data_IF_961869577559
#
_entry.id   IF_961869577559
#
_cell.length_a   1.000
_cell.length_b   1.000
_cell.length_c   1.000
_cell.angle_alpha   90.00
_cell.angle_beta   90.00
_cell.angle_gamma   90.00
#
_symmetry.space_group_name_H-M   'P 1'
#
loop_
_entity.id
_entity.type
_entity.pdbx_description
1 polymer ?
#
# COMPACT_ATOMS: atom_id res chain seq x y z
N UNK A 1 -40.23 -3.38 48.96
CA UNK A 1 -40.33 -4.27 47.77
C UNK A 1 -40.34 -3.57 46.83
N UNK A 2 -38.81 -3.88 46.07
CA UNK A 2 -37.88 -2.99 45.34
C UNK A 2 -38.29 -3.29 43.97
N UNK A 3 -37.78 -2.27 43.26
CA UNK A 3 -38.45 -1.94 41.90
C UNK A 3 -37.89 -2.80 40.77
N UNK A 4 -38.14 -3.94 39.86
CA UNK A 4 -37.72 -4.85 39.10
C UNK A 4 -37.02 -3.82 37.84
N UNK A 5 -35.89 -3.18 37.44
CA UNK A 5 -35.32 -2.74 36.45
C UNK A 5 -34.34 -3.61 35.85
N UNK A 6 -35.65 -3.86 34.53
CA UNK A 6 -34.88 -4.89 33.16
C UNK A 6 -33.79 -4.32 32.77
N UNK A 7 -33.01 -4.58 33.15
CA UNK A 7 -31.76 -4.08 32.45
C UNK A 7 -31.24 -4.86 30.96
N UNK A 8 -32.31 -4.46 29.87
CA UNK A 8 -31.87 -4.37 28.25
C UNK A 8 -30.40 -4.09 27.86
N UNK A 9 -29.53 -5.72 27.97
CA UNK A 9 -28.15 -5.50 27.53
C UNK A 9 -28.29 -4.62 26.29
N UNK A 10 -27.87 -3.49 26.42
CA UNK A 10 -27.03 -3.35 24.97
C UNK A 10 -26.26 -3.71 24.75
N UNK A 11 -26.07 -4.60 23.68
CA UNK A 11 -24.45 -5.39 22.75
C UNK A 11 -24.14 -3.90 21.74
N UNK A 12 -24.14 -2.64 22.48
CA UNK A 12 -23.41 -1.79 21.42
C UNK A 12 -22.10 -1.77 22.00
N UNK A 13 -20.99 -2.12 21.67
CA UNK A 13 -19.69 -0.90 21.41
C UNK A 13 -18.81 -0.82 22.77
N UNK A 14 -19.45 -1.96 23.61
CA UNK A 14 -17.66 -2.07 24.45
C UNK A 14 -16.32 -2.39 23.72
N UNK A 15 -15.96 -1.30 22.69
CA UNK A 15 -14.63 -2.00 22.77
C UNK A 15 -13.65 -0.33 22.64
N UNK A 16 -14.39 0.89 23.74
CA UNK A 16 -13.34 2.08 24.47
C UNK A 16 -13.67 1.29 25.79
N UNK A 17 -12.32 1.60 26.47
CA UNK A 17 -11.83 1.96 27.65
C UNK A 17 -10.34 0.75 27.93
N UNK A 18 -9.99 -0.32 27.60
CA UNK A 18 -8.80 -0.72 27.82
C UNK A 18 -7.88 -1.18 26.56
N UNK A 19 -8.19 -0.34 25.55
CA UNK A 19 -7.42 -1.39 24.06
C UNK A 19 -6.37 -0.61 23.96
N UNK A 20 -4.95 -1.56 24.19
CA UNK A 20 -3.66 -1.19 24.32
C UNK A 20 -3.58 -1.08 22.55
N UNK A 21 -2.87 -0.47 21.86
CA UNK A 21 -2.55 -0.64 20.47
C UNK A 21 -3.00 -1.84 19.70
N UNK A 22 -3.43 -2.41 19.06
CA UNK A 22 -3.79 -3.24 18.51
C UNK A 22 -2.82 -4.12 17.31
N UNK A 23 -2.50 -5.35 18.03
CA UNK A 23 -1.19 -5.65 17.39
C UNK A 23 -1.09 -5.60 15.91
N UNK A 24 0.02 -5.39 15.39
CA UNK A 24 -0.02 -5.68 13.85
C UNK A 24 -0.61 -6.81 13.26
N UNK A 25 -0.31 -7.75 13.75
CA UNK A 25 -0.77 -9.05 12.95
C UNK A 25 -2.03 -9.03 12.99
N UNK A 26 -2.90 -8.66 13.76
CA UNK A 26 -4.25 -8.56 13.68
C UNK A 26 -4.91 -7.69 12.70
N UNK A 27 -3.97 -6.35 12.49
CA UNK A 27 -4.32 -5.61 11.67
C UNK A 27 -3.92 -6.06 10.18
N UNK A 28 -2.69 -7.46 10.43
CA UNK A 28 -2.98 -7.74 8.85
C UNK A 28 -3.78 -8.76 8.45
N UNK A 29 -4.00 -9.32 9.34
CA UNK A 29 -5.09 -10.60 9.31
C UNK A 29 -6.96 -9.70 8.85
N UNK A 30 -6.80 -8.85 9.24
CA UNK A 30 -7.93 -7.60 9.21
C UNK A 30 -7.97 -6.97 7.41
N UNK A 31 -6.99 -6.89 7.22
CA UNK A 31 -6.68 -6.44 5.82
C UNK A 31 -6.73 -7.60 4.82
N UNK A 32 -6.14 -8.61 5.26
CA UNK A 32 -6.21 -9.69 4.12
C UNK A 32 -7.94 -10.31 3.92
N UNK A 33 -8.98 -10.63 5.25
CA UNK A 33 -9.70 -11.50 5.42
C UNK A 33 -11.00 -10.93 6.01
N UNK A 34 -11.53 -9.71 6.66
CA UNK A 34 -12.52 -9.51 6.60
C UNK A 34 -13.20 -9.12 5.78
N UNK A 35 -14.77 -9.71 6.15
CA UNK A 35 -15.55 -9.89 4.81
C UNK A 35 -15.65 -8.87 3.98
N UNK A 36 -16.03 -7.35 4.69
CA UNK A 36 -16.37 -6.07 4.40
C UNK A 36 -14.48 -5.60 3.53
N UNK A 37 -15.00 -5.36 2.32
CA UNK A 37 -13.90 -4.44 1.49
C UNK A 37 -13.43 -3.37 2.39
N UNK A 38 -14.44 -2.27 2.60
CA UNK A 38 -14.06 -1.30 3.12
C UNK A 38 -13.21 -1.58 4.39
N UNK A 39 -13.85 -2.58 5.25
CA UNK A 39 -12.87 -3.06 7.01
C UNK A 39 -11.33 -3.31 6.04
N UNK A 40 -11.13 -4.16 5.25
CA UNK A 40 -10.09 -4.41 4.34
C UNK A 40 -9.33 -3.63 3.79
N UNK A 41 -9.94 -2.55 3.43
CA UNK A 41 -9.00 -1.48 3.23
C UNK A 41 -8.52 -0.58 4.34
N UNK A 42 -9.41 0.07 5.75
CA UNK A 42 -9.10 0.81 6.43
C UNK A 42 -7.92 0.44 7.32
N UNK A 43 -7.88 -1.54 7.60
CA UNK A 43 -7.09 -2.06 7.79
C UNK A 43 -5.70 -2.02 7.31
N UNK A 44 -5.85 -2.07 5.86
CA UNK A 44 -4.90 -1.80 5.19
C UNK A 44 -3.84 -0.24 5.27
N UNK A 45 -4.84 0.57 5.34
CA UNK A 45 -3.72 1.99 5.36
C UNK A 45 -3.39 1.99 6.87
N UNK A 46 -3.93 1.10 8.22
CA UNK A 46 -3.39 1.39 9.19
C UNK A 46 -1.90 0.70 8.86
N UNK A 47 -2.13 -0.51 8.36
CA UNK A 47 -0.99 -1.10 8.11
C UNK A 47 0.39 -0.63 7.47
N UNK A 48 -0.30 0.08 6.18
CA UNK A 48 0.62 0.64 5.88
C UNK A 48 1.28 2.14 6.31
N UNK A 49 0.59 2.89 7.09
CA UNK A 49 1.25 3.82 8.07
C UNK A 49 2.08 3.69 8.77
N UNK A 50 1.88 2.19 9.85
CA UNK A 50 2.63 1.87 11.13
C UNK A 50 3.76 0.96 9.84
N UNK A 51 3.99 0.43 9.00
CA UNK A 51 5.22 -0.02 7.97
C UNK A 51 5.72 0.78 7.07
N UNK A 52 5.67 2.21 7.39
CA UNK A 52 6.38 3.44 6.55
C UNK A 52 7.79 3.05 6.51
N UNK A 53 8.57 2.30 7.82
CA UNK A 53 10.04 1.79 7.42
C UNK A 53 10.12 0.31 6.75
N UNK A 54 9.35 -0.16 7.13
CA UNK A 54 9.18 -1.53 6.52
C UNK A 54 8.39 -1.93 4.99
N UNK A 55 9.42 -2.35 3.67
CA UNK A 55 8.71 -2.25 2.58
C UNK A 55 8.23 -3.65 2.62
N UNK A 56 9.07 -4.42 3.23
CA UNK A 56 8.28 -6.67 3.29
C UNK A 56 7.34 -6.44 3.57
N UNK A 57 6.63 -5.59 4.95
CA UNK A 57 5.27 -5.68 5.42
C UNK A 57 4.16 -5.35 4.49
N UNK A 58 4.82 -4.21 3.54
CA UNK A 58 3.39 -3.72 2.47
C UNK A 58 3.99 -4.65 1.40
N UNK A 59 5.12 -5.14 0.60
CA UNK A 59 4.60 -6.41 -0.27
C UNK A 59 3.92 -7.61 0.28
N UNK A 60 4.03 -8.08 1.38
CA UNK A 60 3.60 -9.43 1.92
C UNK A 60 2.00 -9.10 1.79
N UNK A 61 1.76 -7.56 2.56
CA UNK A 61 0.13 -7.40 2.38
C UNK A 61 -0.30 -7.44 0.74
N UNK A 62 0.68 -7.06 -0.56
CA UNK A 62 -0.06 -6.87 -1.61
C UNK A 62 0.08 -8.13 -1.84
N UNK A 63 0.46 -9.13 -1.81
CA UNK A 63 0.83 -10.24 -2.66
C UNK A 63 -0.25 -11.22 -1.86
N UNK A 64 -0.69 -10.96 -0.44
CA UNK A 64 -1.76 -11.74 0.05
C UNK A 64 -3.11 -11.07 -0.21
N UNK A 65 -3.01 -9.95 -0.75
CA UNK A 65 -4.44 -9.67 -0.51
C UNK A 65 -5.56 -9.58 -2.10
N UNK A 66 -6.41 -10.77 -1.71
CA UNK A 66 -7.33 -10.68 -3.22
C UNK A 66 -7.87 -9.14 -3.19
N UNK A 67 -8.23 -8.44 -2.53
CA UNK A 67 -8.38 -6.94 -2.56
C UNK A 67 -8.22 -6.13 -3.76
N UNK A 68 -8.60 -5.75 -4.42
CA UNK A 68 -7.93 -4.82 -5.25
C UNK A 68 -7.99 -2.80 -4.96
N UNK A 69 -8.56 -2.76 -3.64
CA UNK A 69 -8.17 -1.53 -3.13
C UNK A 69 -7.00 -1.75 -1.86
N UNK A 70 -7.07 -2.81 -1.43
CA UNK A 70 -5.55 -2.98 -0.27
C UNK A 70 -4.42 -3.18 -1.70
N UNK A 71 -4.74 -3.96 -2.58
CA UNK A 71 -3.13 -3.66 -3.34
C UNK A 71 -3.10 -2.50 -4.10
N UNK A 72 -4.01 -1.53 -3.70
CA UNK A 72 -3.57 -0.45 -4.94
C UNK A 72 -3.41 0.81 -3.79
N UNK A 73 -3.89 0.52 -2.23
CA UNK A 73 -3.26 0.90 -1.07
C UNK A 73 -1.63 0.82 -0.91
N UNK A 74 -1.00 -0.66 -1.07
CA UNK A 74 -0.21 -0.95 -1.28
C UNK A 74 0.94 -0.25 -2.22
N UNK A 75 0.42 -0.32 -2.97
CA UNK A 75 1.39 0.40 -4.39
C UNK A 75 1.30 1.86 -4.34
N UNK A 76 0.49 2.54 -3.81
CA UNK A 76 0.39 4.25 -3.08
C UNK A 76 1.26 4.27 -2.11
N UNK A 77 1.16 3.71 -1.02
CA UNK A 77 1.87 3.74 0.58
C UNK A 77 3.49 3.57 -0.15
N UNK A 78 3.66 2.33 -1.00
CA UNK A 78 5.11 2.15 -1.66
C UNK A 78 6.05 3.71 -2.39
N UNK A 79 4.85 4.31 -2.70
CA UNK A 79 5.57 5.66 -3.55
C UNK A 79 5.50 6.58 -2.52
N UNK A 80 4.98 6.60 -1.36
CA UNK A 80 4.46 7.64 -0.42
C UNK A 80 6.01 7.79 0.64
N UNK A 81 6.48 6.72 0.64
CA UNK A 81 7.75 6.14 1.71
C UNK A 81 9.19 5.96 1.01
N UNK A 82 8.80 6.05 -0.63
CA UNK A 82 10.02 6.13 -1.36
C UNK A 82 10.71 4.95 -1.24
N UNK A 83 9.43 3.78 -0.99
CA UNK A 83 10.06 2.11 -1.18
C UNK A 83 10.62 1.60 -2.61
N UNK A 84 11.88 2.09 -2.80
CA UNK A 84 12.44 1.99 -4.63
C UNK A 84 12.58 0.50 -4.83
N UNK A 85 13.05 -0.29 -3.10
CA UNK A 85 13.37 -1.76 -3.39
C UNK A 85 12.01 -2.57 -3.45
N UNK A 86 10.87 -1.99 -3.46
CA UNK A 86 9.74 -2.29 -4.17
C UNK A 86 8.74 -2.13 -5.52
N UNK A 87 9.96 -1.74 -6.63
CA UNK A 87 9.97 -1.71 -7.74
C UNK A 87 9.55 -2.89 -8.36
N UNK A 88 9.92 -3.83 -8.36
CA UNK A 88 9.26 -4.37 -9.10
C UNK A 88 7.98 -5.17 -8.70
N UNK A 89 7.33 -4.72 -7.26
CA UNK A 89 5.81 -5.07 -6.51
C UNK A 89 5.30 -3.90 -7.92
N UNK A 90 5.43 -2.63 -8.33
CA UNK A 90 5.15 -1.58 -8.68
C UNK A 90 4.84 -2.26 -10.43
N UNK A 91 6.06 -2.64 -11.05
CA UNK A 91 5.80 -3.45 -12.33
C UNK A 91 5.07 -4.63 -12.38
N UNK A 92 4.86 -5.49 -11.56
CA UNK A 92 3.70 -6.23 -11.53
C UNK A 92 1.95 -5.89 -11.35
N UNK A 93 2.43 -4.53 -10.57
CA UNK A 93 0.64 -3.52 -10.50
C UNK A 93 0.19 -3.29 -11.41
N UNK A 94 0.98 -2.91 -12.72
CA UNK A 94 0.68 -2.26 -14.09
C UNK A 94 0.54 -3.29 -15.04
N UNK A 95 0.01 -4.71 -14.86
CA UNK A 95 -0.42 -5.85 -15.06
C UNK A 95 -1.70 -6.64 -14.63
N UNK A 96 -1.78 -5.69 -13.39
CA UNK A 96 -2.76 -6.73 -12.18
C UNK A 96 -4.05 -6.52 -13.36
N UNK A 97 -5.14 -7.72 -12.96
CA UNK A 97 -6.32 -7.77 -13.30
C UNK A 97 -7.22 -6.82 -13.34
N UNK A 98 -6.71 -5.91 -12.45
CA UNK A 98 -7.75 -4.93 -11.68
C UNK A 98 -7.56 -3.38 -12.37
N UNK A 99 -8.64 -2.92 -13.12
CA UNK A 99 -8.17 -1.49 -13.65
C UNK A 99 -7.56 0.04 -12.33
N UNK A 100 -8.22 -0.09 -11.63
CA UNK A 100 -7.29 0.53 -10.37
C UNK A 100 -6.28 0.27 -9.93
N UNK A 101 -5.76 -1.16 -9.65
CA UNK A 101 -4.49 -1.47 -9.36
C UNK A 101 -3.36 -1.30 -10.26
N UNK A 102 -3.97 -1.04 -11.49
CA UNK A 102 -3.10 -0.90 -12.63
C UNK A 102 -2.82 0.69 -12.88
N UNK A 103 -4.08 1.70 -12.53
CA UNK A 103 -3.90 2.75 -12.35
C UNK A 103 -2.92 3.38 -11.20
N UNK A 104 -2.76 2.85 -10.42
CA UNK A 104 -2.25 3.11 -9.13
C UNK A 104 -1.06 2.43 -8.78
N UNK A 105 -0.65 1.68 -9.73
CA UNK A 105 0.83 1.16 -10.07
C UNK A 105 1.54 2.43 -10.92
N UNK A 106 0.69 2.83 -12.10
CA UNK A 106 1.23 4.06 -13.02
C UNK A 106 1.53 4.69 -12.45
N UNK A 107 0.57 5.61 -11.21
CA UNK A 107 0.90 6.85 -10.48
C UNK A 107 2.13 6.55 -10.13
N UNK A 108 2.27 4.98 -8.95
CA UNK A 108 3.53 5.30 -8.11
C UNK A 108 4.87 4.98 -9.16
N UNK A 109 4.81 4.21 -10.06
CA UNK A 109 6.00 4.01 -10.82
C UNK A 109 6.56 5.67 -11.08
N UNK A 110 5.20 6.83 -12.17
CA UNK A 110 6.00 8.26 -12.38
C UNK A 110 6.44 8.84 -11.12
N UNK A 111 5.88 8.40 -9.96
CA UNK A 111 6.43 9.31 -8.76
C UNK A 111 7.96 8.57 -8.12
N UNK A 112 8.22 7.43 -8.32
CA UNK A 112 8.98 6.37 -7.97
C UNK A 112 10.34 7.51 -8.87
N UNK A 113 10.18 7.34 -10.63
CA UNK A 113 11.21 7.39 -11.29
C UNK A 113 10.62 8.82 -11.63
N UNK A 114 10.36 9.62 -11.76
CA UNK A 114 10.12 11.25 -11.48
C UNK A 114 9.58 11.58 -13.23
N UNK A 115 8.73 10.56 -13.51
CA UNK A 115 8.83 10.57 -15.47
C UNK A 115 7.12 9.83 -15.37
N UNK A 116 6.32 10.88 -15.61
CA UNK A 116 4.79 10.47 -15.65
C UNK A 116 4.92 9.65 -17.34
N UNK A 117 4.63 8.61 -17.31
CA UNK A 117 4.12 7.87 -18.84
C UNK A 117 2.49 8.60 -19.66
N UNK A 118 2.31 9.03 -20.97
CA UNK A 118 1.11 9.47 -20.70
C UNK A 118 0.29 8.29 -21.29
N UNK A 119 0.67 7.05 -21.47
CA UNK A 119 -0.36 5.77 -22.12
C UNK A 119 -0.92 5.66 -21.22
N UNK A 120 -2.25 4.73 -21.57
CA UNK A 120 -3.00 4.63 -20.73
C UNK A 120 -2.99 3.36 -20.01
N UNK A 121 -2.95 2.98 -18.46
CA UNK A 121 -2.85 1.69 -17.81
C UNK A 121 -3.99 0.90 -18.26
N UNK A 122 -5.25 1.75 -18.68
CA UNK A 122 -6.15 0.67 -18.97
C UNK A 122 -6.41 0.35 -20.35
N UNK A 123 -5.49 0.84 -21.00
CA UNK A 123 -5.32 0.69 -22.12
C UNK A 123 -5.31 -0.20 -23.36
N UNK A 124 -5.46 -0.92 -24.23
CA UNK A 124 -5.65 -2.10 -24.94
C UNK A 124 -3.94 -3.24 -24.54
N UNK A 125 -3.84 -4.00 -24.79
CA UNK A 125 -2.86 -4.71 -24.25
C UNK A 125 -1.60 -4.48 -24.96
N UNK A 126 -1.65 -4.14 -25.85
CA UNK A 126 -0.19 -3.91 -26.25
C UNK A 126 0.41 -2.47 -25.71
N UNK A 127 -0.54 -1.84 -25.48
CA UNK A 127 -0.51 -0.39 -24.68
C UNK A 127 0.19 -0.69 -23.44
N UNK A 128 -0.51 -1.38 -22.60
CA UNK A 128 -0.09 -2.00 -21.75
C UNK A 128 1.43 -2.69 -21.37
N UNK A 129 1.78 -3.16 -22.26
CA UNK A 129 2.70 -3.88 -22.34
C UNK A 129 3.68 -2.66 -22.48
N UNK A 130 3.56 -1.70 -23.63
CA UNK A 130 4.71 -0.44 -23.73
C UNK A 130 4.84 0.39 -22.36
N UNK A 131 3.47 0.55 -22.03
CA UNK A 131 3.43 1.32 -20.16
C UNK A 131 4.36 0.43 -19.21
N UNK A 132 4.69 -0.73 -19.19
CA UNK A 132 5.38 -1.82 -18.38
C UNK A 132 6.72 -1.53 -18.47
N UNK A 133 7.37 -1.79 -19.83
CA UNK A 133 8.85 -1.60 -20.82
C UNK A 133 9.41 -0.23 -20.62
N UNK A 134 8.80 0.25 -20.73
CA UNK A 134 8.87 1.94 -20.46
C UNK A 134 9.28 1.95 -19.13
N UNK A 135 8.39 1.59 -18.33
CA UNK A 135 8.78 1.85 -16.79
C UNK A 135 10.30 1.01 -16.00
N UNK A 136 9.96 -0.82 -16.60
CA UNK A 136 11.43 -0.86 -16.18
C UNK A 136 12.60 -0.52 -17.10
N UNK A 137 12.69 0.10 -18.13
CA UNK A 137 13.51 1.01 -18.82
C UNK A 137 14.08 2.29 -18.13
N UNK A 138 13.08 2.42 -17.64
CA UNK A 138 13.00 3.79 -16.15
C UNK A 138 14.26 3.41 -15.23
N UNK A 139 13.20 2.42 -14.66
CA UNK A 139 14.41 1.70 -13.11
C UNK A 139 15.36 1.35 -13.60
N UNK A 140 15.58 0.64 -14.40
CA UNK A 140 16.85 -0.20 -14.77
C UNK A 140 18.04 1.12 -14.76
N UNK A 141 17.33 2.31 -15.70
CA UNK A 141 18.84 3.94 -15.92
C UNK A 141 18.57 4.26 -14.33
N UNK A 142 17.20 4.35 -13.09
CA UNK A 142 17.34 5.03 -12.00
C UNK A 142 18.24 4.20 -10.56
N UNK A 143 17.95 2.77 -10.95
CA UNK A 143 18.71 2.16 -10.06
C UNK A 143 20.42 1.58 -9.88
N UNK A 144 20.48 1.68 -11.24
CA UNK A 144 22.34 1.74 -11.52
C UNK A 144 22.79 3.43 -11.10
N UNK A 145 21.99 4.08 -10.92
CA UNK A 145 22.29 5.45 -10.93
C UNK A 145 22.82 5.80 -9.24
N UNK A 146 24.52 7.23 -9.56
CA UNK A 146 24.45 7.37 -8.29
C UNK A 146 23.71 8.25 -7.69
N UNK A 147 22.42 9.16 -8.34
CA UNK A 147 21.81 10.02 -7.90
C UNK A 147 20.72 9.14 -7.04
N UNK A 148 19.96 7.57 -7.07
CA UNK A 148 19.23 6.98 -6.34
C UNK A 148 19.93 7.21 -4.85
N UNK A 149 21.64 6.32 -5.16
CA UNK A 149 21.67 6.48 -3.75
C UNK A 149 22.49 7.82 -3.15
N UNK A 150 22.78 8.71 -3.38
CA UNK A 150 22.87 10.25 -2.71
C UNK A 150 21.41 10.64 -3.01
N UNK A 151 20.04 10.01 -3.13
CA UNK A 151 18.85 10.65 -2.64
C UNK A 151 18.43 9.55 -1.36
N UNK A 152 18.81 8.37 -0.91
CA UNK A 152 18.76 7.23 0.01
C UNK A 152 19.66 7.83 1.52
N UNK A 153 20.92 8.78 0.63
CA UNK A 153 21.30 8.95 2.11
C UNK A 153 21.28 10.31 2.00
N UNK A 154 20.37 11.32 1.60
CA UNK A 154 19.71 12.20 2.05
C UNK A 154 18.50 11.95 2.65
N UNK A 155 17.79 11.25 2.12
CA UNK A 155 16.35 11.13 3.08
C UNK A 155 16.62 10.53 4.32
N UNK A 156 17.70 9.40 4.15
CA UNK A 156 18.14 8.84 5.52
C UNK A 156 18.71 10.10 6.62
N UNK A 157 19.47 10.70 6.03
CA UNK A 157 20.15 12.11 6.72
C UNK A 157 19.08 12.70 7.69
N UNK A 158 18.00 13.67 6.55
CA UNK A 158 16.82 14.54 6.80
C UNK A 158 16.06 13.61 7.82
N UNK A 159 15.42 12.27 8.11
CA UNK A 159 15.05 11.72 8.69
C UNK A 159 15.56 11.05 10.46
N UNK A 160 16.76 10.86 10.20
CA UNK A 160 18.12 10.80 11.60
C UNK A 160 18.00 12.52 12.42
N UNK A 161 17.66 13.42 11.93
CA UNK A 161 17.89 14.54 12.70
C UNK A 161 16.63 15.15 13.37
N UNK A 162 15.55 14.61 13.82
CA UNK A 162 14.78 14.81 14.53
C UNK A 162 14.44 13.39 15.90
#
# INVERSE_FOLDING_TARGET
>A
MAVALLLVAVVVYGRGWFAGEVPIEQVLSEAREAPDALVRQQAAVRVVDRSAKDPIRIQELYAASADPGVRAICLRATADHYHYESFEMVLAGLEDPSPAVRAAAAQAAGRLTGMFCRLDPNGPPAERQRLVAFYRQQWNLLRDSPRLAEFRQEVSRRKGGR
#
